data_IF_642547545354
#
_entry.id   IF_642547545354
#
_cell.length_a   1.000
_cell.length_b   1.000
_cell.length_c   1.000
_cell.angle_alpha   90.00
_cell.angle_beta   90.00
_cell.angle_gamma   90.00
#
_symmetry.space_group_name_H-M   'P 1'
#
loop_
_entity.id
_entity.type
_entity.pdbx_description
1 polymer ?
#
# COMPACT_ATOMS: atom_id res chain seq x y z
N UNK A 1 -14.21 13.46 8.79
CA UNK A 1 -14.50 13.72 10.13
C UNK A 1 -13.76 12.76 11.37
N UNK A 2 -12.75 12.07 10.65
CA UNK A 2 -12.74 11.06 11.94
C UNK A 2 -11.10 10.91 12.63
N UNK A 3 -10.14 12.15 12.06
CA UNK A 3 -8.81 12.59 12.76
C UNK A 3 -8.86 14.06 12.47
N UNK A 4 -9.01 14.93 14.02
CA UNK A 4 -9.06 16.02 14.48
C UNK A 4 -7.30 16.65 13.80
N UNK A 5 -6.32 15.70 12.68
CA UNK A 5 -5.43 16.46 12.48
C UNK A 5 -5.62 17.57 11.21
N UNK A 6 -4.87 18.60 11.68
CA UNK A 6 -4.74 19.73 10.83
C UNK A 6 -3.90 19.37 10.17
N UNK A 7 -4.81 19.27 8.34
CA UNK A 7 -3.46 18.96 7.75
C UNK A 7 -3.00 20.12 6.91
N UNK A 8 -1.84 20.14 7.63
CA UNK A 8 -0.92 21.30 7.07
C UNK A 8 -0.60 20.88 5.55
N UNK A 9 -0.43 22.11 5.13
CA UNK A 9 0.01 22.47 3.35
C UNK A 9 1.45 21.42 3.00
N UNK A 10 1.82 21.34 4.20
CA UNK A 10 3.50 20.68 4.20
C UNK A 10 2.92 18.58 3.72
N UNK A 11 1.16 18.31 3.83
CA UNK A 11 0.98 16.61 4.10
C UNK A 11 0.35 16.58 2.45
N UNK A 12 -0.15 18.24 1.97
CA UNK A 12 -0.81 18.14 0.58
C UNK A 12 0.39 18.25 -0.31
N UNK A 13 1.89 18.69 0.04
CA UNK A 13 2.87 18.80 -1.08
C UNK A 13 3.53 17.53 -1.28
N UNK A 14 3.59 16.64 0.10
CA UNK A 14 4.02 15.42 0.15
C UNK A 14 3.19 13.99 -0.72
N UNK A 15 1.52 14.59 -0.54
CA UNK A 15 1.09 13.94 -1.62
C UNK A 15 0.77 14.04 -2.73
N UNK A 16 0.83 15.21 -3.48
CA UNK A 16 1.43 15.39 -4.21
C UNK A 16 2.85 15.15 -4.87
N UNK A 17 3.83 14.89 -4.07
CA UNK A 17 4.66 14.70 -4.58
C UNK A 17 4.90 12.97 -5.05
N UNK A 18 4.36 12.07 -3.74
CA UNK A 18 4.41 10.50 -4.02
C UNK A 18 3.45 9.89 -5.12
N UNK A 19 2.43 10.98 -5.25
CA UNK A 19 1.38 10.71 -6.15
C UNK A 19 1.94 11.29 -8.16
N UNK A 20 3.00 11.99 -7.81
CA UNK A 20 3.58 12.72 -8.96
C UNK A 20 4.85 11.26 -9.77
N UNK A 21 5.37 11.08 -8.29
CA UNK A 21 6.89 9.91 -8.59
C UNK A 21 6.01 9.10 -8.62
N UNK A 22 4.73 8.38 -8.52
CA UNK A 22 4.45 7.08 -8.44
C UNK A 22 3.95 7.10 -10.57
N UNK A 23 2.95 8.08 -11.00
CA UNK A 23 2.97 8.39 -12.13
C UNK A 23 3.93 8.80 -13.18
N UNK A 24 4.90 9.33 -12.85
CA UNK A 24 5.98 9.56 -13.71
C UNK A 24 6.61 8.04 -13.85
N UNK A 25 6.67 6.81 -13.25
CA UNK A 25 7.16 5.55 -13.00
C UNK A 25 5.92 4.70 -13.85
N UNK A 26 4.70 4.76 -13.92
CA UNK A 26 3.68 4.15 -14.41
C UNK A 26 3.54 4.62 -15.71
N UNK A 27 3.33 5.84 -15.89
CA UNK A 27 3.55 6.07 -17.40
C UNK A 27 4.71 5.79 -18.27
N UNK A 28 6.02 5.68 -17.93
CA UNK A 28 6.95 5.06 -18.46
C UNK A 28 6.65 3.92 -18.82
N UNK A 29 6.27 3.08 -17.81
CA UNK A 29 5.99 1.65 -18.12
C UNK A 29 4.91 1.60 -18.90
N UNK A 30 3.93 2.84 -18.97
CA UNK A 30 2.87 2.08 -20.05
C UNK A 30 3.02 2.21 -21.57
N UNK A 31 2.35 1.01 -22.36
CA UNK A 31 3.00 1.07 -23.43
C UNK A 31 1.71 1.86 -24.60
N UNK A 32 1.05 2.89 -23.86
CA UNK A 32 -0.17 4.00 -24.83
C UNK A 32 -0.73 4.10 -23.57
N UNK A 33 -1.26 5.38 -24.00
CA UNK A 33 -2.28 6.39 -23.65
C UNK A 33 -3.29 6.43 -24.69
N UNK A 34 -4.72 5.61 -23.63
CA UNK A 34 -6.08 5.70 -24.91
C UNK A 34 -7.05 5.94 -24.14
N UNK A 35 -8.45 6.84 -24.61
CA UNK A 35 -9.14 7.22 -24.30
C UNK A 35 -10.16 6.36 -24.77
N UNK A 36 -10.08 4.79 -24.21
CA UNK A 36 -10.97 3.66 -24.30
C UNK A 36 -12.17 3.58 -23.03
N UNK A 37 -13.42 3.37 -23.14
CA UNK A 37 -13.99 3.36 -22.51
C UNK A 37 -14.11 1.89 -21.45
N UNK A 38 -13.04 1.06 -22.09
CA UNK A 38 -12.69 -0.38 -21.31
C UNK A 38 -11.89 0.17 -20.06
N UNK A 39 -10.81 1.02 -20.31
CA UNK A 39 -9.51 1.69 -19.78
C UNK A 39 -10.65 2.72 -18.42
N UNK A 40 -11.25 3.29 -18.79
CA UNK A 40 -11.90 4.26 -17.75
C UNK A 40 -12.92 3.32 -16.91
N UNK A 41 -13.64 2.55 -17.27
CA UNK A 41 -13.97 1.45 -16.46
C UNK A 41 -13.12 0.44 -15.34
N UNK A 42 -11.59 0.45 -16.41
CA UNK A 42 -10.67 -0.21 -15.33
C UNK A 42 -10.17 1.20 -14.09
N UNK A 43 -10.16 2.34 -14.41
CA UNK A 43 -9.62 3.18 -13.55
C UNK A 43 -10.37 3.47 -12.48
N UNK A 44 -11.90 3.57 -12.93
CA UNK A 44 -13.13 3.54 -11.99
C UNK A 44 -12.80 2.33 -10.64
N UNK A 45 -12.77 1.07 -11.56
CA UNK A 45 -12.35 -0.18 -10.25
C UNK A 45 -11.18 -0.01 -9.33
N UNK A 46 -10.23 0.87 -10.24
CA UNK A 46 -9.06 1.21 -9.02
C UNK A 46 -9.23 2.34 -8.46
N UNK A 47 -9.82 3.45 -8.44
CA UNK A 47 -10.52 4.34 -7.68
C UNK A 47 -11.29 3.99 -6.27
N UNK A 48 -12.39 2.80 -6.74
CA UNK A 48 -12.85 2.08 -5.70
C UNK A 48 -12.15 1.18 -4.66
N UNK A 49 -10.96 0.62 -5.28
CA UNK A 49 -10.48 -0.75 -4.63
C UNK A 49 -9.82 0.46 -3.50
N UNK A 50 -8.76 1.47 -4.14
CA UNK A 50 -8.11 2.30 -3.34
C UNK A 50 -9.18 3.03 -1.95
N UNK A 51 -10.07 3.49 -2.53
CA UNK A 51 -10.98 4.31 -1.36
C UNK A 51 -11.97 3.32 -0.33
N UNK A 52 -11.74 1.56 -0.94
CA UNK A 52 -11.63 0.88 -0.04
C UNK A 52 -11.26 0.20 1.27
N UNK A 53 -9.36 -0.02 0.35
CA UNK A 53 -8.42 0.55 1.55
C UNK A 53 -7.84 1.64 2.21
N UNK A 54 -8.65 2.73 1.90
CA UNK A 54 -8.44 3.81 2.62
C UNK A 54 -9.65 3.27 3.99
N UNK A 55 -10.82 3.24 3.50
CA UNK A 55 -11.87 2.85 4.88
C UNK A 55 -11.56 1.97 5.51
N UNK A 56 -10.29 0.86 4.98
CA UNK A 56 -10.46 -0.45 5.87
C UNK A 56 -8.75 -0.01 7.49
N UNK A 57 -8.05 0.50 6.23
CA UNK A 57 -7.27 1.46 7.49
C UNK A 57 -7.56 2.05 8.42
N UNK A 58 -8.62 2.93 8.13
CA UNK A 58 -9.19 3.84 9.14
C UNK A 58 -9.98 3.02 10.19
N UNK A 59 -11.00 2.02 9.55
CA UNK A 59 -11.58 1.02 10.58
C UNK A 59 -10.65 0.24 11.31
N UNK A 60 -9.46 -0.28 10.71
CA UNK A 60 -8.26 -1.07 11.64
C UNK A 60 -7.82 -0.26 12.33
N UNK A 61 -7.76 1.02 12.01
CA UNK A 61 -6.57 2.37 13.26
C UNK A 61 -7.76 2.32 14.20
N UNK A 62 -9.41 2.14 14.58
CA UNK A 62 -10.60 2.16 15.26
C UNK A 62 -10.55 1.36 15.89
N UNK A 63 -9.89 -0.03 15.80
CA UNK A 63 -10.71 -1.11 16.79
C UNK A 63 -8.89 -1.11 17.40
N UNK A 64 -9.32 -0.60 18.76
CA UNK A 64 -8.56 -0.14 19.98
C UNK A 64 -8.48 -1.73 20.87
N UNK A 65 -9.37 -2.48 20.37
CA UNK A 65 -9.88 -3.87 21.43
C UNK A 65 -7.65 -4.48 21.11
N UNK A 66 -7.72 -5.00 22.18
CA UNK A 66 -6.19 -5.63 22.81
C UNK A 66 -5.99 -7.07 22.14
N UNK A 67 -6.17 -7.21 20.58
CA UNK A 67 -6.23 -8.55 20.12
C UNK A 67 -4.92 -9.14 19.64
N UNK A 68 -4.23 -10.45 20.04
CA UNK A 68 -2.89 -10.73 19.55
C UNK A 68 -3.15 -10.45 17.83
N UNK A 69 -2.11 -9.88 17.58
CA UNK A 69 -1.97 -9.74 16.21
C UNK A 69 -1.95 -11.03 14.83
N UNK A 70 -1.60 -12.14 15.38
CA UNK A 70 -2.04 -13.55 15.03
C UNK A 70 -3.64 -13.37 15.05
N UNK A 71 -4.33 -13.29 15.84
CA UNK A 71 -5.14 -13.54 15.90
C UNK A 71 -6.57 -12.49 15.10
N UNK A 72 -5.60 -11.11 14.67
CA UNK A 72 -6.17 -9.98 13.82
C UNK A 72 -6.24 -10.60 12.02
N UNK A 73 -4.85 -11.04 12.14
CA UNK A 73 -4.29 -11.62 10.82
C UNK A 73 -5.56 -12.60 10.49
N UNK A 74 -5.68 -13.43 11.41
CA UNK A 74 -6.22 -14.98 11.02
C UNK A 74 -7.64 -14.54 10.68
N UNK A 75 -8.30 -13.76 11.56
CA UNK A 75 -9.91 -12.55 11.97
C UNK A 75 -10.09 -11.95 9.62
N UNK A 76 -8.80 -11.43 9.74
CA UNK A 76 -8.85 -10.70 8.70
C UNK A 76 -8.84 -11.37 7.25
N UNK A 77 -7.67 -12.73 7.28
CA UNK A 77 -7.90 -13.67 6.29
C UNK A 77 -8.95 -14.45 6.26
N UNK A 78 -9.81 -15.03 7.07
CA UNK A 78 -10.93 -15.54 7.02
C UNK A 78 -12.13 -14.97 6.55
N UNK A 79 -12.22 -13.83 6.70
CA UNK A 79 -13.43 -12.85 6.12
C UNK A 79 -13.08 -12.79 4.76
N UNK A 80 -11.80 -12.27 4.45
CA UNK A 80 -11.19 -12.48 3.02
C UNK A 80 -11.79 -13.59 2.16
N UNK A 81 -11.40 -14.72 2.68
CA UNK A 81 -11.49 -16.35 2.27
C UNK A 81 -12.98 -16.37 1.90
N UNK A 82 -13.83 -16.08 2.97
CA UNK A 82 -15.48 -15.88 2.61
C UNK A 82 -15.81 -15.29 1.75
N UNK A 83 -15.54 -13.91 1.84
CA UNK A 83 -16.23 -12.98 1.03
C UNK A 83 -15.43 -12.98 -0.82
N UNK A 84 -14.35 -13.47 -1.16
CA UNK A 84 -13.74 -14.25 -2.16
C UNK A 84 -14.28 -15.26 -2.72
N UNK A 85 -14.24 -16.19 -1.72
CA UNK A 85 -14.90 -18.19 -2.50
C UNK A 85 -15.80 -17.65 -3.74
N UNK A 86 -17.17 -17.24 -3.50
CA UNK A 86 -18.30 -17.70 -4.01
C UNK A 86 -17.63 -15.99 -5.28
N UNK A 87 -16.86 -15.65 -5.27
CA UNK A 87 -16.31 -14.95 -6.64
C UNK A 87 -15.36 -16.10 -7.14
N UNK A 88 -13.99 -16.28 -6.41
CA UNK A 88 -13.57 -17.64 -6.99
C UNK A 88 -14.30 -18.74 -7.82
N UNK A 89 -14.82 -19.23 -7.02
CA UNK A 89 -16.27 -20.28 -7.48
C UNK A 89 -16.94 -20.02 -9.02
N UNK A 90 -17.37 -18.74 -9.05
CA UNK A 90 -17.95 -17.98 -10.30
C UNK A 90 -16.77 -17.79 -11.31
N UNK A 91 -15.74 -17.42 -11.15
CA UNK A 91 -14.74 -17.18 -12.20
C UNK A 91 -14.14 -18.41 -12.70
N UNK A 92 -14.11 -19.23 -11.64
CA UNK A 92 -13.62 -20.86 -12.14
C UNK A 92 -14.34 -21.22 -13.62
N UNK A 93 -15.67 -21.32 -13.55
CA UNK A 93 -16.67 -21.66 -14.14
C UNK A 93 -16.74 -20.90 -15.88
N UNK A 94 -15.73 -20.02 -15.43
CA UNK A 94 -15.49 -19.05 -16.94
C UNK A 94 -13.84 -18.93 -17.72
N UNK A 95 -13.61 -19.67 -16.67
CA UNK A 95 -11.81 -19.93 -16.57
C UNK A 95 -11.80 -21.42 -17.44
N UNK A 96 -10.64 -20.92 -18.80
CA UNK A 96 -9.83 -22.22 -19.73
C UNK A 96 -9.14 -22.54 -18.94
N UNK A 97 -8.30 -21.77 -18.34
CA UNK A 97 -6.86 -21.88 -17.46
C UNK A 97 -6.54 -22.99 -17.12
N UNK A 98 -6.20 -23.94 -17.71
CA UNK A 98 -5.26 -25.39 -17.26
C UNK A 98 -4.29 -24.85 -16.10
N UNK A 99 -4.39 -25.19 -14.60
CA UNK A 99 -3.50 -24.97 -13.70
C UNK A 99 -2.28 -25.29 -13.62
N UNK A 100 -1.29 -24.43 -14.50
CA UNK A 100 0.36 -25.08 -14.58
C UNK A 100 0.32 -25.12 -13.53
N UNK A 101 1.73 -26.03 -13.17
CA UNK A 101 2.31 -26.14 -11.74
C UNK A 101 3.39 -25.00 -11.56
N UNK A 102 3.81 -24.00 -12.35
CA UNK A 102 4.21 -22.98 -12.00
C UNK A 102 3.02 -21.64 -11.37
N UNK A 103 2.16 -21.93 -12.08
CA UNK A 103 1.25 -20.92 -11.56
C UNK A 103 0.50 -21.35 -10.67
N UNK A 104 0.49 -22.88 -9.96
CA UNK A 104 0.15 -23.11 -8.40
C UNK A 104 1.43 -23.45 -7.41
N UNK A 105 2.65 -23.09 -7.91
CA UNK A 105 4.05 -22.32 -7.19
C UNK A 105 4.11 -20.89 -6.73
N UNK A 106 3.84 -20.33 -7.74
CA UNK A 106 3.12 -18.69 -7.59
C UNK A 106 2.36 -18.51 -6.38
N UNK A 107 1.24 -19.17 -6.65
CA UNK A 107 -0.40 -18.98 -5.90
C UNK A 107 0.21 -19.48 -4.53
N UNK A 108 1.15 -20.35 -4.09
CA UNK A 108 1.51 -20.85 -2.93
C UNK A 108 2.57 -20.32 -2.23
N UNK A 109 3.63 -19.51 -2.82
CA UNK A 109 4.58 -18.49 -2.55
C UNK A 109 3.89 -17.37 -2.10
N UNK A 110 2.95 -16.50 -3.13
CA UNK A 110 2.17 -15.30 -2.76
C UNK A 110 1.50 -15.42 -1.26
N UNK A 111 0.80 -16.55 -1.28
CA UNK A 111 -0.10 -17.20 -0.07
C UNK A 111 0.84 -17.48 0.98
N UNK A 112 1.47 -17.49 1.11
CA UNK A 112 2.56 -17.81 2.52
C UNK A 112 3.57 -16.34 2.78
N UNK A 113 4.25 -15.94 1.50
CA UNK A 113 5.76 -15.15 2.04
C UNK A 113 4.42 -13.66 2.37
N UNK A 114 4.17 -13.11 1.11
CA UNK A 114 3.25 -11.89 1.67
C UNK A 114 2.22 -11.89 2.28
N UNK A 115 1.43 -12.59 1.83
CA UNK A 115 -0.02 -12.80 2.79
C UNK A 115 0.03 -13.18 4.13
N UNK A 116 0.28 -14.66 4.59
CA UNK A 116 0.57 -14.96 6.09
C UNK A 116 2.08 -14.25 6.60
N UNK A 117 3.01 -14.68 6.04
CA UNK A 117 4.13 -14.00 7.05
C UNK A 117 4.04 -12.15 7.01
N UNK A 118 3.47 -11.60 5.59
CA UNK A 118 3.74 -10.50 5.38
C UNK A 118 2.50 -10.05 6.73
N UNK A 119 1.57 -10.23 6.33
CA UNK A 119 0.29 -9.64 7.04
C UNK A 119 0.89 -9.86 9.20
N UNK A 120 1.45 -10.85 9.19
CA UNK A 120 1.39 -11.21 10.73
C UNK A 120 2.88 -10.52 11.16
N UNK A 121 4.01 -9.97 10.15
CA UNK A 121 4.81 -8.56 10.31
C UNK A 121 4.45 -7.16 10.50
N UNK A 122 3.27 -7.22 9.28
CA UNK A 122 2.29 -6.29 9.05
C UNK A 122 1.87 -5.67 10.80
N UNK A 123 0.57 -6.24 10.81
CA UNK A 123 0.46 -6.38 12.46
C UNK A 123 0.97 -6.44 13.79
N UNK A 124 1.85 -7.14 13.71
CA UNK A 124 3.05 -6.88 15.15
C UNK A 124 3.98 -6.13 14.90
N UNK A 125 4.37 -5.02 13.86
CA UNK A 125 5.10 -4.06 13.54
C UNK A 125 3.99 -3.26 14.10
N UNK A 126 2.65 -2.86 13.69
CA UNK A 126 1.38 -1.55 13.88
C UNK A 126 1.73 -1.52 15.16
N UNK A 127 1.43 -2.66 15.65
CA UNK A 127 1.30 -2.59 17.32
C UNK A 127 2.44 -1.98 18.12
N UNK A 128 3.40 -2.03 17.44
CA UNK A 128 4.66 -1.37 18.26
C UNK A 128 5.74 0.06 17.87
N UNK A 129 5.39 0.05 16.46
CA UNK A 129 5.61 0.99 15.83
C UNK A 129 4.83 2.61 16.03
N UNK A 130 5.60 3.57 16.16
CA UNK A 130 4.57 5.03 16.30
C UNK A 130 4.32 5.14 14.84
N UNK A 131 3.60 6.09 14.38
CA UNK A 131 2.90 6.13 13.34
C UNK A 131 4.09 6.78 12.68
N UNK A 132 4.65 7.58 12.98
CA UNK A 132 5.85 8.50 12.39
C UNK A 132 6.85 7.13 12.26
N UNK A 133 7.57 6.25 13.07
CA UNK A 133 8.03 5.35 12.48
C UNK A 133 7.52 4.38 11.31
N UNK A 134 6.56 4.10 11.66
CA UNK A 134 5.72 3.08 10.37
C UNK A 134 5.62 3.98 8.70
N UNK A 135 5.87 5.16 9.25
CA UNK A 135 5.57 6.49 7.93
C UNK A 135 7.43 6.51 7.31
N UNK A 136 8.44 6.66 8.05
CA UNK A 136 9.44 5.66 7.37
C UNK A 136 10.13 4.68 6.82
N UNK A 137 9.32 3.89 7.33
CA UNK A 137 9.59 2.26 6.51
C UNK A 137 8.90 2.41 5.23
N UNK A 138 7.53 3.36 5.16
CA UNK A 138 6.73 2.99 4.13
C UNK A 138 8.01 3.52 2.50
N UNK A 139 9.06 4.30 3.23
CA UNK A 139 9.74 4.52 1.80
C UNK A 139 10.83 3.30 1.62
N UNK A 140 10.82 2.45 2.63
CA UNK A 140 11.75 1.43 2.19
C UNK A 140 11.14 0.80 1.08
N UNK A 141 9.77 0.40 0.72
CA UNK A 141 9.04 -0.29 0.30
C UNK A 141 9.48 0.07 -1.51
N UNK A 142 9.38 1.26 -2.30
CA UNK A 142 9.68 1.52 -3.34
C UNK A 142 11.29 1.43 -3.43
N UNK A 143 12.23 1.77 -3.06
CA UNK A 143 13.60 1.43 -2.80
C UNK A 143 13.86 0.10 -3.36
N UNK A 144 13.41 -0.92 -2.35
CA UNK A 144 13.65 -2.43 -2.08
C UNK A 144 12.92 -3.20 -3.43
N UNK A 145 11.64 -2.14 -4.03
CA UNK A 145 10.83 -2.69 -5.32
C UNK A 145 12.10 -2.90 -6.58
N UNK A 146 12.40 -1.29 -6.25
CA UNK A 146 13.23 -1.01 -7.53
C UNK A 146 14.82 -1.98 -7.71
N UNK A 147 15.25 -1.99 -6.33
CA UNK A 147 16.57 -2.72 -6.33
C UNK A 147 16.31 -4.38 -6.09
N UNK A 148 15.43 -5.03 -6.07
CA UNK A 148 14.71 -6.18 -6.06
C UNK A 148 14.63 -6.80 -7.66
N UNK A 149 13.69 -5.35 -8.74
CA UNK A 149 13.52 -5.59 -9.92
C UNK A 149 14.86 -5.39 -10.45
N UNK A 150 16.03 -4.93 -10.68
CA UNK A 150 17.39 -5.12 -10.96
C UNK A 150 18.00 -6.05 -10.47
N UNK A 151 18.13 -6.65 -9.46
CA UNK A 151 18.58 -7.92 -8.81
C UNK A 151 18.10 -9.35 -9.11
N UNK A 152 17.01 -9.12 -9.26
CA UNK A 152 16.04 -10.53 -9.77
C UNK A 152 15.65 -10.56 -11.12
N UNK A 153 15.27 -9.59 -11.56
CA UNK A 153 14.29 -9.64 -12.94
C UNK A 153 15.20 -9.32 -13.83
N UNK A 154 16.33 -9.03 -13.40
CA UNK A 154 17.43 -8.17 -14.49
C UNK A 154 16.58 -7.01 -15.21
N UNK A 155 15.80 -6.37 -14.40
CA UNK A 155 15.43 -5.08 -15.38
C UNK A 155 16.47 -3.83 -15.77
N UNK A 156 16.25 -3.34 -16.69
CA UNK A 156 17.23 -2.05 -17.06
C UNK A 156 16.30 -0.81 -16.22
N UNK A 157 17.03 -0.48 -15.28
CA UNK A 157 16.99 0.35 -14.34
C UNK A 157 17.38 2.04 -15.24
N UNK A 158 16.21 2.45 -15.64
CA UNK A 158 16.31 4.10 -16.37
C UNK A 158 16.24 5.15 -15.42
N UNK A 159 16.64 6.33 -15.68
CA UNK A 159 16.79 7.43 -15.30
C UNK A 159 15.78 7.93 -14.62
N UNK A 160 14.21 7.26 -15.12
CA UNK A 160 12.99 7.82 -14.84
C UNK A 160 12.67 7.00 -13.83
N UNK A 161 13.09 5.81 -13.24
CA UNK A 161 12.89 5.06 -11.98
C UNK A 161 13.52 5.62 -10.99
N UNK A 162 14.76 6.25 -11.38
CA UNK A 162 15.33 6.53 -10.06
C UNK A 162 14.95 8.01 -9.59
N UNK A 163 14.36 8.64 -10.59
CA UNK A 163 13.56 10.08 -10.47
C UNK A 163 11.96 10.21 -9.72
N UNK A 164 11.62 9.02 -9.91
CA UNK A 164 10.26 8.71 -9.49
C UNK A 164 10.27 8.04 -8.20
N UNK A 165 11.45 6.95 -8.07
CA UNK A 165 11.45 6.45 -6.55
C UNK A 165 12.46 7.41 -5.50
N UNK A 166 12.61 8.39 -5.91
CA UNK A 166 13.56 9.32 -5.37
C UNK A 166 12.40 10.02 -4.80
N UNK A 167 11.36 10.85 -5.79
CA UNK A 167 10.31 11.46 -5.35
C UNK A 167 9.58 11.18 -4.54
N UNK A 168 8.80 9.55 -4.72
CA UNK A 168 8.27 9.09 -3.44
C UNK A 168 8.45 9.14 -2.17
N UNK A 169 9.99 9.01 -1.95
CA UNK A 169 10.78 9.07 -1.05
C UNK A 169 11.17 10.60 -0.48
N UNK A 170 11.19 11.55 -0.66
CA UNK A 170 11.14 12.78 -0.49
C UNK A 170 9.71 13.11 0.27
N UNK A 171 8.39 12.63 -1.01
CA UNK A 171 7.42 13.21 -0.66
C UNK A 171 6.89 12.22 0.83
N UNK A 172 7.57 10.93 1.44
CA UNK A 172 7.13 10.19 2.36
C UNK A 172 7.95 11.04 3.26
N UNK A 173 9.08 11.65 3.71
CA UNK A 173 10.05 12.26 4.55
C UNK A 173 9.48 13.34 4.78
N UNK A 174 9.00 14.63 3.71
CA UNK A 174 8.42 15.14 4.21
C UNK A 174 6.90 15.19 4.70
N UNK A 175 6.32 14.32 4.67
CA UNK A 175 4.95 13.68 5.46
C UNK A 175 5.36 13.54 6.56
N UNK A 176 6.36 12.62 6.91
CA UNK A 176 6.68 11.92 8.62
C UNK A 176 7.56 13.32 9.21
N UNK A 177 8.05 14.24 8.65
CA UNK A 177 8.67 15.44 8.76
C UNK A 177 7.53 16.80 9.34
N UNK A 178 6.32 16.51 8.66
CA UNK A 178 5.47 17.47 8.99
C UNK A 178 4.56 16.98 10.20
N UNK A 179 4.77 15.65 10.44
CA UNK A 179 3.47 14.65 11.83
C UNK A 179 4.37 15.03 12.42
N UNK A 180 5.60 15.24 12.71
CA UNK A 180 6.65 15.04 13.95
C UNK A 180 6.32 16.97 14.14
N UNK A 181 6.60 17.72 13.54
CA UNK A 181 6.50 18.97 13.61
C UNK A 181 5.02 19.38 14.47
N UNK A 182 3.86 18.81 14.36
CA UNK A 182 2.38 19.09 14.58
C UNK A 182 2.37 18.73 15.96
N UNK A 183 2.83 17.22 16.24
CA UNK A 183 2.93 16.90 16.99
C UNK A 183 3.82 17.76 18.49
N UNK A 184 4.71 18.11 18.25
CA UNK A 184 5.70 18.38 19.09
C UNK A 184 4.74 20.25 19.46
N UNK A 185 4.65 21.01 18.56
CA UNK A 185 3.56 21.90 19.02
C UNK A 185 2.33 21.76 19.79
N UNK A 186 1.45 20.99 19.92
CA UNK A 186 0.71 20.41 20.54
C UNK A 186 0.72 20.04 21.84
N UNK A 187 1.96 19.31 21.86
CA UNK A 187 2.96 18.80 23.14
C UNK A 187 2.98 20.34 24.53
N UNK A 188 3.51 21.00 23.72
CA UNK A 188 4.09 22.38 24.25
C UNK A 188 2.94 23.88 24.65
N UNK A 189 2.16 23.50 23.54
CA UNK A 189 1.09 24.26 24.12
C UNK A 189 -0.48 24.07 25.04
N UNK A 190 0.10 22.25 25.64
CA UNK A 190 -0.40 21.86 26.93
C UNK A 190 -0.20 22.19 28.39
N UNK A 191 1.12 22.56 28.34
CA UNK A 191 2.21 22.77 29.55
C UNK A 191 2.04 24.45 29.67
N UNK A 192 1.18 25.44 29.06
CA UNK A 192 0.94 26.83 29.39
C UNK A 192 -0.55 26.98 29.30
#
# INVERSE_FOLDING_TARGET
MALKERFGAQLWIAVGAVTAGALLVNVASAKGFGLDLKLLAGNLLVVLAVSGEALFAILNKRISTPLAPLYLAALMSSISLVLTLPLAAALVAFSTVAAAPAALLATVYVSIFPTVIGFWLWYSGAARASGGEAGVFMAVLPVAALALSFLLLGETITPIHILGTALVVLGIAVSVSGARTVKKQAAEGAHV
#
